data_IF_673532599617
#
_entry.id   IF_673532599617
#
_cell.length_a   1.000
_cell.length_b   1.000
_cell.length_c   1.000
_cell.angle_alpha   90.00
_cell.angle_beta   90.00
_cell.angle_gamma   90.00
#
_symmetry.space_group_name_H-M   'P 1'
#
loop_
_entity.id
_entity.type
_entity.pdbx_description
1 polymer ?
#
# COMPACT_ATOMS: atom_id res chain seq x y z
N UNK A 1 -9.73 2.40 25.91
CA UNK A 1 -9.15 1.25 25.48
C UNK A 1 -8.12 0.79 26.69
N UNK A 2 -7.72 0.11 27.56
CA UNK A 2 -6.48 -0.34 28.43
C UNK A 2 -5.62 -1.12 27.18
N UNK A 3 -4.29 -0.16 27.21
CA UNK A 3 -3.27 -1.02 26.57
C UNK A 3 -2.96 -2.20 27.22
N UNK A 4 -3.40 -3.69 26.67
CA UNK A 4 -3.15 -4.66 27.01
C UNK A 4 -1.51 -4.49 26.63
N UNK A 5 -0.86 -5.10 27.71
CA UNK A 5 0.42 -4.95 27.58
C UNK A 5 0.83 -6.97 26.94
N UNK A 6 1.23 -6.97 25.93
CA UNK A 6 1.35 -8.38 25.61
C UNK A 6 2.14 -9.08 26.53
N UNK A 7 1.57 -10.68 27.22
CA UNK A 7 2.45 -11.29 27.67
C UNK A 7 3.56 -11.88 27.22
N UNK A 8 4.05 -11.72 26.44
CA UNK A 8 5.34 -12.36 26.02
C UNK A 8 6.68 -11.13 26.38
N UNK A 9 6.26 -9.58 26.49
CA UNK A 9 6.99 -9.13 27.23
C UNK A 9 6.94 -8.86 28.32
N UNK A 10 5.97 -9.43 29.24
CA UNK A 10 5.79 -9.63 30.64
C UNK A 10 6.91 -10.76 30.80
N UNK A 11 6.79 -11.74 30.07
CA UNK A 11 7.62 -13.26 30.19
C UNK A 11 8.90 -12.44 30.26
N UNK A 12 9.59 -11.95 29.21
CA UNK A 12 10.50 -11.41 28.81
C UNK A 12 11.83 -10.53 30.17
N UNK A 13 10.65 -9.92 30.18
CA UNK A 13 10.53 -8.64 31.60
C UNK A 13 11.22 -9.45 32.97
N UNK A 14 10.35 -10.60 33.31
CA UNK A 14 10.49 -11.45 34.52
C UNK A 14 11.98 -12.41 34.91
N UNK A 15 11.87 -13.13 32.89
CA UNK A 15 13.19 -13.66 33.00
C UNK A 15 14.40 -13.23 33.27
N UNK A 16 14.63 -11.86 32.51
CA UNK A 16 15.50 -10.55 32.64
C UNK A 16 15.80 -10.39 33.86
N UNK A 17 14.60 -10.41 34.90
CA UNK A 17 15.38 -9.53 36.21
C UNK A 17 15.28 -10.80 36.93
N UNK A 18 14.64 -12.09 36.78
CA UNK A 18 15.00 -13.06 37.52
C UNK A 18 16.63 -13.68 37.42
N UNK A 19 17.13 -13.62 36.13
CA UNK A 19 18.86 -13.50 35.73
C UNK A 19 19.58 -12.24 36.32
N UNK A 20 18.93 -11.57 37.40
CA UNK A 20 19.54 -10.88 37.96
C UNK A 20 20.17 -9.14 37.39
N UNK A 21 19.47 -9.11 36.20
CA UNK A 21 19.83 -7.77 35.78
C UNK A 21 19.00 -6.63 36.21
N UNK A 22 19.69 -5.43 36.07
CA UNK A 22 18.74 -3.88 37.07
C UNK A 22 17.66 -3.83 35.81
N UNK A 23 16.35 -3.27 37.01
CA UNK A 23 15.29 -3.07 36.62
C UNK A 23 15.39 -1.84 35.44
N UNK A 24 16.00 -0.93 35.98
CA UNK A 24 16.41 0.11 34.87
C UNK A 24 17.05 -0.29 33.69
N UNK A 25 17.66 -1.18 33.42
CA UNK A 25 17.89 -1.49 31.87
C UNK A 25 16.94 -2.17 31.03
N UNK A 26 16.23 -3.22 31.83
CA UNK A 26 15.18 -4.09 31.10
C UNK A 26 14.00 -2.76 30.97
N UNK A 27 13.90 -1.68 31.98
CA UNK A 27 12.72 -0.94 31.29
C UNK A 27 12.67 -0.36 29.95
N UNK A 28 14.11 0.48 30.18
CA UNK A 28 14.64 1.21 28.78
C UNK A 28 14.50 0.02 28.00
N UNK A 29 15.29 -1.23 27.84
CA UNK A 29 15.50 -2.21 26.73
C UNK A 29 13.95 -2.79 26.09
N UNK A 30 12.97 -2.93 27.34
CA UNK A 30 11.38 -3.20 26.46
C UNK A 30 10.72 -1.63 26.36
N UNK A 31 10.93 -0.51 26.08
CA UNK A 31 10.54 0.50 26.62
C UNK A 31 9.07 0.51 27.24
N UNK A 32 9.16 0.33 28.62
CA UNK A 32 7.87 -0.18 29.26
C UNK A 32 8.30 1.68 29.77
N UNK A 33 6.13 2.12 29.63
CA UNK A 33 6.11 3.78 30.16
C UNK A 33 5.97 3.33 31.26
N UNK A 34 5.39 2.32 31.96
CA UNK A 34 4.89 2.25 33.47
C UNK A 34 6.32 2.04 34.29
N UNK A 35 7.85 2.57 33.71
CA UNK A 35 9.00 2.15 34.27
C UNK A 35 9.01 0.65 35.18
N UNK A 36 10.42 0.85 36.34
CA UNK A 36 10.54 -0.02 36.98
C UNK A 36 9.68 -1.05 37.76
N UNK A 37 8.89 -0.33 37.95
CA UNK A 37 7.97 -0.10 39.23
C UNK A 37 7.13 -1.88 38.60
N UNK A 38 6.52 -1.55 37.50
CA UNK A 38 5.77 -2.35 36.48
C UNK A 38 6.69 -3.97 36.34
N UNK A 39 7.63 -4.01 36.41
CA UNK A 39 8.63 -5.11 36.79
C UNK A 39 7.92 -6.07 37.68
N UNK A 40 8.76 -4.72 38.65
CA UNK A 40 8.52 -5.49 40.37
C UNK A 40 7.12 -5.91 40.27
N UNK A 41 6.36 -5.50 39.83
CA UNK A 41 4.84 -5.94 39.79
C UNK A 41 4.60 -7.02 39.37
N UNK A 42 5.00 -7.34 38.08
CA UNK A 42 5.10 -8.91 37.44
C UNK A 42 5.55 -9.86 37.79
N UNK A 43 6.70 -9.89 38.74
CA UNK A 43 7.69 -10.72 39.36
C UNK A 43 6.85 -10.99 40.31
N UNK A 44 6.29 -9.95 41.20
CA UNK A 44 5.31 -10.43 42.39
C UNK A 44 3.62 -11.19 41.86
N UNK A 45 3.37 -10.83 40.89
CA UNK A 45 2.12 -11.34 40.52
C UNK A 45 1.64 -12.69 39.44
N UNK A 46 2.82 -12.73 38.69
CA UNK A 46 2.82 -14.07 37.82
C UNK A 46 3.59 -14.94 37.84
N UNK A 47 2.73 -16.23 38.15
CA UNK A 47 4.24 -17.69 37.87
C UNK A 47 4.43 -17.61 36.84
N UNK A 48 6.18 -17.55 36.49
CA UNK A 48 6.48 -18.06 35.22
C UNK A 48 6.14 -18.99 34.52
N UNK A 49 6.10 -20.38 35.38
CA UNK A 49 5.62 -21.30 34.47
C UNK A 49 3.94 -21.84 34.13
N UNK A 50 3.07 -20.89 34.77
CA UNK A 50 2.01 -20.66 33.96
C UNK A 50 2.20 -20.02 33.00
N UNK A 51 2.98 -18.30 33.14
CA UNK A 51 3.03 -17.78 31.82
C UNK A 51 3.81 -18.10 30.49
N UNK A 52 4.44 -19.32 31.11
CA UNK A 52 4.91 -19.85 30.00
C UNK A 52 3.91 -20.73 29.13
N UNK A 53 3.32 -21.51 30.23
CA UNK A 53 2.26 -22.45 29.35
C UNK A 53 0.89 -22.20 28.58
N UNK A 54 0.94 -21.08 28.88
CA UNK A 54 -0.11 -20.14 28.55
C UNK A 54 0.55 -19.50 26.77
N UNK A 55 1.91 -19.43 26.98
CA UNK A 55 2.53 -18.83 25.50
C UNK A 55 3.19 -20.14 25.19
N UNK A 56 2.59 -20.95 25.35
CA UNK A 56 3.50 -22.57 24.86
C UNK A 56 2.26 -22.64 23.70
N UNK A 57 1.97 -21.91 22.63
CA UNK A 57 1.03 -22.23 21.81
C UNK A 57 1.77 -23.57 20.89
N UNK A 58 0.99 -24.49 20.19
CA UNK A 58 1.13 -25.19 19.49
C UNK A 58 2.11 -25.33 18.46
N UNK A 59 3.58 -25.92 18.23
CA UNK A 59 4.24 -25.81 17.56
C UNK A 59 4.01 -25.52 15.77
N UNK A 60 3.17 -25.77 15.76
CA UNK A 60 1.95 -25.59 14.16
C UNK A 60 1.81 -24.65 13.98
N UNK A 61 0.90 -23.89 15.05
CA UNK A 61 0.59 -22.28 15.06
C UNK A 61 1.57 -21.34 15.04
N UNK A 62 2.66 -21.39 15.51
CA UNK A 62 3.86 -20.26 15.55
C UNK A 62 4.33 -20.00 14.03
N UNK A 63 4.68 -21.22 13.41
CA UNK A 63 5.50 -21.74 12.07
C UNK A 63 3.96 -20.88 10.82
N UNK A 64 2.75 -21.32 11.13
CA UNK A 64 1.43 -20.58 10.19
C UNK A 64 1.86 -18.60 10.38
N UNK A 65 2.34 -18.56 12.00
CA UNK A 65 2.21 -17.24 11.75
C UNK A 65 3.42 -16.10 11.70
N UNK A 66 4.56 -16.81 11.92
CA UNK A 66 5.89 -16.34 11.12
C UNK A 66 6.09 -16.15 9.91
N UNK A 67 5.70 -16.96 9.13
CA UNK A 67 5.12 -17.26 7.25
C UNK A 67 4.92 -16.50 6.97
N UNK A 68 3.45 -16.29 7.85
CA UNK A 68 2.42 -15.19 7.19
C UNK A 68 3.23 -13.35 7.32
N UNK A 69 4.00 -13.49 8.39
CA UNK A 69 4.63 -12.03 8.82
C UNK A 69 5.68 -11.97 7.46
N UNK A 70 6.70 -12.98 7.41
CA UNK A 70 7.47 -12.61 6.34
C UNK A 70 6.64 -12.35 5.12
N UNK A 71 5.97 -13.27 4.33
CA UNK A 71 5.25 -13.28 3.32
C UNK A 71 4.52 -11.48 3.18
N UNK A 72 3.51 -11.37 4.28
CA UNK A 72 3.33 -9.52 4.57
C UNK A 72 4.28 -8.81 4.34
N UNK A 73 5.66 -8.75 4.94
CA UNK A 73 6.68 -8.06 4.59
C UNK A 73 6.88 -7.75 3.14
N UNK A 74 6.80 -9.31 2.18
CA UNK A 74 7.47 -9.13 0.96
C UNK A 74 6.60 -8.55 0.18
N UNK A 75 5.20 -8.82 0.28
CA UNK A 75 4.27 -7.83 -0.46
C UNK A 75 3.97 -6.18 -0.27
N UNK A 76 4.21 -5.86 1.01
CA UNK A 76 4.68 -4.44 1.29
C UNK A 76 5.18 -3.95 0.74
N UNK A 77 6.24 -4.75 0.21
CA UNK A 77 7.75 -4.42 -0.35
C UNK A 77 7.46 -3.95 -1.73
N UNK A 78 6.70 -5.06 -2.31
CA UNK A 78 6.57 -5.15 -3.61
C UNK A 78 5.08 -4.13 -4.11
N UNK A 79 4.04 -4.16 -3.49
CA UNK A 79 3.31 -3.16 -3.22
C UNK A 79 3.68 -1.72 -3.97
N UNK A 80 4.98 -1.04 -2.83
CA UNK A 80 5.60 -0.11 -2.66
C UNK A 80 6.77 0.57 -3.75
N UNK A 81 7.11 -0.73 -4.24
CA UNK A 81 7.48 -0.93 -5.81
C UNK A 81 6.80 -0.38 -6.85
N UNK A 82 5.62 -1.14 -6.93
CA UNK A 82 4.67 -1.43 -7.82
C UNK A 82 3.82 0.34 -7.66
N UNK A 83 3.52 0.76 -6.46
CA UNK A 83 3.06 2.09 -6.88
C UNK A 83 3.89 3.46 -7.01
N UNK A 84 5.38 3.23 -7.25
CA UNK A 84 6.79 4.03 -7.52
C UNK A 84 6.37 4.27 -9.01
N UNK A 85 6.53 3.04 -9.71
CA UNK A 85 6.59 2.46 -11.44
C UNK A 85 5.09 3.33 -11.83
N UNK A 86 4.07 2.78 -11.00
CA UNK A 86 2.92 3.49 -11.48
C UNK A 86 2.49 4.83 -11.74
N UNK A 87 3.30 5.59 -10.64
CA UNK A 87 3.24 6.61 -10.49
C UNK A 87 4.01 7.78 -11.60
N UNK A 88 5.49 7.05 -11.55
CA UNK A 88 6.12 7.01 -13.24
C UNK A 88 5.79 6.86 -14.54
N UNK A 89 4.92 5.69 -14.53
CA UNK A 89 4.39 5.75 -15.85
C UNK A 89 2.69 6.87 -16.02
N UNK A 90 2.30 6.87 -14.92
CA UNK A 90 1.68 7.84 -15.09
C UNK A 90 1.75 9.07 -15.51
N UNK A 91 3.07 9.60 -14.56
CA UNK A 91 3.34 11.21 -15.27
C UNK A 91 4.07 11.42 -16.78
N UNK A 92 4.79 10.07 -17.18
CA UNK A 92 5.24 9.55 -18.71
C UNK A 92 4.11 10.10 -19.50
N UNK A 93 3.02 9.41 -19.23
CA UNK A 93 1.83 9.38 -20.16
C UNK A 93 1.11 10.93 -20.02
N UNK A 94 0.89 11.91 -19.25
CA UNK A 94 0.48 12.98 -18.96
C UNK A 94 1.60 13.83 -19.90
N UNK A 95 2.70 13.63 -20.05
CA UNK A 95 3.81 14.45 -21.00
C UNK A 95 3.51 13.91 -22.32
N UNK A 96 2.96 12.82 -22.53
CA UNK A 96 3.13 12.60 -24.01
C UNK A 96 1.83 13.01 -24.23
N UNK A 97 0.69 13.10 -23.50
CA UNK A 97 -0.71 13.57 -23.77
C UNK A 97 0.05 15.32 -24.04
N UNK A 98 0.63 15.96 -23.18
CA UNK A 98 0.73 17.62 -23.31
C UNK A 98 1.43 17.44 -24.89
N UNK A 99 2.57 16.59 -25.05
CA UNK A 99 3.40 16.93 -26.65
C UNK A 99 2.60 16.67 -27.57
N UNK A 100 1.67 15.73 -27.35
CA UNK A 100 0.32 15.97 -28.47
C UNK A 100 -0.19 16.73 -28.43
N UNK A 101 -0.88 17.15 -27.64
CA UNK A 101 -1.79 18.47 -27.92
C UNK A 101 -1.08 19.71 -28.62
N UNK A 102 0.48 19.71 -27.74
CA UNK A 102 1.13 20.88 -28.40
C UNK A 102 1.56 20.62 -30.20
N UNK A 103 1.89 19.71 -30.25
CA UNK A 103 2.05 19.52 -31.76
C UNK A 103 0.82 19.73 -32.93
N UNK A 104 -0.23 19.02 -31.95
CA UNK A 104 -1.66 19.09 -33.04
C UNK A 104 -1.98 20.87 -33.06
N UNK A 105 -1.76 21.81 -32.05
CA UNK A 105 -1.96 23.21 -31.95
C UNK A 105 -1.24 23.81 -32.55
N UNK A 106 0.08 23.39 -32.92
CA UNK A 106 0.86 23.96 -33.69
C UNK A 106 1.30 23.24 -35.49
N UNK A 107 0.69 22.62 -35.32
CA UNK A 107 0.18 22.38 -36.73
C UNK A 107 -0.22 23.25 -37.64
N UNK A 108 0.49 23.59 -38.80
CA UNK A 108 -0.39 24.54 -39.56
C UNK A 108 -1.35 23.82 -39.91
N UNK A 109 -2.31 25.50 -40.23
CA UNK A 109 -3.89 24.60 -40.77
C UNK A 109 -4.13 24.04 -42.09
N UNK A 110 -3.24 24.21 -42.90
CA UNK A 110 -3.26 23.20 -43.85
C UNK A 110 -3.83 21.45 -43.61
N UNK A 111 -3.14 21.15 -42.83
CA UNK A 111 -3.70 19.64 -42.35
C UNK A 111 -4.94 19.45 -41.65
N UNK A 112 -5.77 20.38 -40.87
CA UNK A 112 -6.61 20.71 -40.09
C UNK A 112 -7.71 20.91 -41.50
N UNK A 113 -7.65 22.02 -42.09
CA UNK A 113 -8.48 21.74 -43.55
C UNK A 113 -8.78 20.97 -44.18
N UNK A 114 -7.57 19.49 -44.41
CA UNK A 114 -8.23 18.54 -45.18
C UNK A 114 -9.18 17.75 -44.13
N UNK A 115 -9.07 17.39 -43.07
CA UNK A 115 -9.54 16.87 -42.13
C UNK A 115 -11.60 17.39 -42.28
N UNK A 116 -11.85 19.01 -42.22
CA UNK A 116 -12.66 19.63 -42.39
C UNK A 116 -13.23 19.81 -43.61
N UNK A 117 -12.56 20.01 -44.66
CA UNK A 117 -13.26 19.36 -46.47
C UNK A 117 -13.15 18.32 -46.31
N UNK A 118 -12.54 17.68 -46.14
CA UNK A 118 -13.31 15.94 -46.09
C UNK A 118 -14.81 15.63 -45.35
N UNK A 119 -14.89 16.21 -44.22
CA UNK A 119 -16.68 16.34 -44.08
C UNK A 119 -17.26 16.76 -44.70
N UNK A 120 -17.16 18.30 -44.92
CA UNK A 120 -17.77 19.41 -45.90
C UNK A 120 -17.95 18.43 -47.23
N UNK A 121 -17.40 17.54 -47.78
CA UNK A 121 -17.10 17.01 -49.02
C UNK A 121 -17.97 15.76 -48.82
N UNK A 122 -18.17 15.10 -47.95
CA UNK A 122 -19.08 14.23 -48.01
C UNK A 122 -20.29 14.16 -47.59
N UNK A 123 -20.88 15.30 -46.88
CA UNK A 123 -22.00 15.80 -46.48
C UNK A 123 -22.59 16.10 -48.04
N UNK A 124 -21.93 17.38 -49.18
CA UNK A 124 -22.36 17.72 -49.66
C UNK A 124 -22.84 16.19 -51.11
N UNK A 125 -21.84 15.40 -50.81
CA UNK A 125 -22.33 13.67 -52.00
C UNK A 125 -23.42 13.52 -51.59
N UNK A 126 -23.70 13.41 -50.35
CA UNK A 126 -24.57 12.58 -49.03
C UNK A 126 -25.57 13.30 -49.48
N UNK A 127 -25.81 14.80 -49.31
CA UNK A 127 -26.82 15.61 -50.22
C UNK A 127 -27.26 15.76 -51.40
N UNK A 128 -26.51 15.75 -52.60
CA UNK A 128 -26.53 15.16 -53.63
C UNK A 128 -27.26 13.88 -54.69
N UNK A 129 -27.12 12.97 -53.58
CA UNK A 129 -27.62 11.67 -53.89
C UNK A 129 -28.86 11.45 -53.12
N UNK A 130 -29.31 12.13 -51.70
CA UNK A 130 -30.66 12.37 -51.47
C UNK A 130 -31.36 13.12 -52.27
N UNK A 131 -31.29 14.61 -52.76
CA UNK A 131 -32.08 14.88 -53.88
C UNK A 131 -32.16 14.23 -55.52
N UNK A 132 -31.38 13.46 -55.73
CA UNK A 132 -31.78 12.77 -56.97
C UNK A 132 -32.56 11.49 -56.57
N UNK A 133 -32.32 10.33 -55.50
CA UNK A 133 -33.17 9.64 -54.96
C UNK A 133 -34.76 10.36 -55.04
N UNK A 134 -35.12 11.18 -54.58
CA UNK A 134 -36.41 11.94 -54.05
C UNK A 134 -37.03 12.70 -55.22
N UNK A 135 -35.94 12.96 -56.35
CA UNK A 135 -36.22 13.34 -57.90
C UNK A 135 -36.95 11.99 -58.90
N UNK A 136 -37.05 11.16 -58.60
CA UNK A 136 -36.86 9.61 -59.35
C UNK A 136 -37.88 9.04 -58.70
N UNK A 137 -39.21 9.09 -57.37
CA UNK A 137 -39.86 8.90 -57.20
C UNK A 137 -41.47 10.39 -57.50
#
# INVERSE_FOLDING_TARGET
MPKVIDKKIKLIAIKKFLAGEKTSKISEELNLKSGQVQIKQWVKRYNINELESELNYSPCEVNIYMKKDIENKLLKDENKKLEKELNKLKKEKLKDKAKIEFLEKRMPSFMNLSKTQMKIQTSKKAWKTMHIINREK
#
